data_IF_129894141840
#
_entry.id   IF_129894141840
#
_cell.length_a   1.000
_cell.length_b   1.000
_cell.length_c   1.000
_cell.angle_alpha   90.00
_cell.angle_beta   90.00
_cell.angle_gamma   90.00
#
_symmetry.space_group_name_H-M   'P 1'
#
loop_
_entity.id
_entity.type
_entity.pdbx_description
1 polymer ?
#
# COMPACT_ATOMS: atom_id res chain seq x y z
N UNK A 1 10.14 -17.63 -0.29
CA UNK A 1 10.93 -16.85 -1.86
C UNK A 1 10.75 -15.66 -1.41
N UNK A 2 8.78 -15.74 -1.92
CA UNK A 2 7.98 -14.42 -2.04
C UNK A 2 7.75 -13.53 -0.91
N UNK A 3 7.54 -14.52 -0.18
CA UNK A 3 6.95 -14.04 1.27
C UNK A 3 8.46 -13.43 1.73
N UNK A 4 9.80 -13.82 1.43
CA UNK A 4 11.29 -13.21 2.17
C UNK A 4 11.51 -11.79 1.60
N UNK A 5 10.95 -11.96 0.25
CA UNK A 5 10.72 -10.30 -0.55
C UNK A 5 10.05 -9.15 -0.31
N UNK A 6 8.44 -9.85 0.79
CA UNK A 6 7.73 -8.97 1.09
C UNK A 6 8.06 -8.66 2.53
N UNK A 7 9.44 -9.47 3.27
CA UNK A 7 9.37 -8.86 4.66
C UNK A 7 10.51 -7.69 4.19
N UNK A 8 11.67 -8.14 3.50
CA UNK A 8 12.55 -7.13 2.82
C UNK A 8 11.60 -5.53 2.61
N UNK A 9 10.91 -5.83 1.95
CA UNK A 9 10.54 -5.00 1.37
C UNK A 9 9.93 -3.85 2.82
N UNK A 10 8.74 -4.31 3.51
CA UNK A 10 8.16 -4.01 4.92
C UNK A 10 9.71 -3.35 5.76
N UNK A 11 10.72 -4.30 6.11
CA UNK A 11 11.81 -3.99 6.62
C UNK A 11 12.50 -2.05 6.05
N UNK A 12 12.53 -2.74 4.64
CA UNK A 12 12.77 -1.33 4.24
C UNK A 12 11.66 -0.05 4.21
N UNK A 13 10.73 0.23 4.70
CA UNK A 13 9.78 0.85 5.06
C UNK A 13 10.24 1.21 6.89
N UNK A 14 10.53 -0.02 7.06
CA UNK A 14 10.04 0.04 8.73
C UNK A 14 9.09 1.37 9.38
N UNK A 15 9.49 1.70 10.16
CA UNK A 15 8.71 2.27 10.91
C UNK A 15 8.26 4.07 10.41
N UNK A 16 9.07 4.06 9.35
CA UNK A 16 8.56 5.45 8.35
C UNK A 16 6.92 5.37 8.08
N UNK A 17 6.97 6.37 7.96
CA UNK A 17 5.31 7.09 8.11
C UNK A 17 5.11 8.24 6.92
N UNK A 18 4.07 8.50 6.59
CA UNK A 18 3.90 10.02 5.59
C UNK A 18 4.37 10.85 6.46
N UNK A 19 4.17 10.75 7.66
CA UNK A 19 4.74 12.06 8.91
C UNK A 19 5.66 11.36 9.88
N UNK A 20 6.41 12.40 10.61
CA UNK A 20 6.83 11.95 11.56
C UNK A 20 6.80 11.61 12.86
N UNK A 21 5.55 10.98 12.80
CA UNK A 21 4.51 10.32 13.54
C UNK A 21 3.54 9.38 13.06
N UNK A 22 2.85 8.90 13.77
CA UNK A 22 1.22 7.84 13.36
C UNK A 22 0.45 8.84 12.75
N UNK A 23 0.68 8.73 11.41
CA UNK A 23 -0.15 9.79 10.80
C UNK A 23 -1.75 9.26 11.03
N UNK A 24 -2.33 8.44 11.83
CA UNK A 24 -3.60 8.33 11.74
C UNK A 24 -3.85 9.27 12.79
N UNK A 25 -3.56 9.67 13.89
CA UNK A 25 -3.48 11.29 14.68
C UNK A 25 -4.76 11.93 13.70
N UNK A 26 -4.08 12.60 12.33
CA UNK A 26 -4.61 13.71 12.00
C UNK A 26 -6.10 12.88 11.60
N UNK A 27 -6.22 12.09 11.00
CA UNK A 27 -7.22 11.37 10.05
C UNK A 27 -7.84 10.57 10.90
N UNK A 28 -8.34 10.46 12.46
CA UNK A 28 -8.98 9.04 13.07
C UNK A 28 -8.56 7.82 12.39
N UNK A 29 -7.06 7.73 11.29
CA UNK A 29 -6.85 6.43 10.93
C UNK A 29 -7.96 5.96 10.00
N UNK A 30 -8.81 6.69 9.44
CA UNK A 30 -9.21 6.46 8.47
C UNK A 30 -9.41 6.05 6.93
N UNK A 31 -8.21 5.67 6.21
CA UNK A 31 -7.61 4.16 5.31
C UNK A 31 -7.68 3.15 6.04
N UNK A 32 -8.22 2.96 7.16
CA UNK A 32 -8.50 2.00 7.96
C UNK A 32 -9.34 1.41 8.25
N UNK A 33 -10.37 2.02 8.33
CA UNK A 33 -11.74 2.22 8.43
C UNK A 33 -12.69 1.17 7.40
N UNK A 34 -13.14 0.31 7.92
CA UNK A 34 -13.94 -0.27 6.69
C UNK A 34 -15.10 0.46 6.17
N UNK A 35 -15.31 0.43 4.89
CA UNK A 35 -16.78 0.75 4.51
C UNK A 35 -17.92 0.72 4.95
N UNK A 36 -18.86 1.16 4.72
CA UNK A 36 -20.16 1.10 5.22
C UNK A 36 -20.96 -0.13 5.60
N UNK A 37 -20.73 -0.89 4.40
CA UNK A 37 -21.11 -2.27 4.61
C UNK A 37 -20.32 -3.36 5.05
N UNK A 38 -19.06 -2.85 5.83
CA UNK A 38 -18.05 -3.84 6.34
C UNK A 38 -16.59 -4.30 5.57
N UNK A 39 -16.72 -3.91 3.91
CA UNK A 39 -16.49 -4.88 2.94
C UNK A 39 -15.24 -3.89 2.80
N UNK A 40 -14.53 -2.64 3.22
CA UNK A 40 -13.35 -2.48 2.69
C UNK A 40 -12.25 -2.87 3.16
N UNK A 41 -11.27 -3.20 2.33
CA UNK A 41 -10.00 -3.88 2.47
C UNK A 41 -8.83 -3.83 1.92
N UNK A 42 -7.85 -4.32 1.82
CA UNK A 42 -6.54 -4.13 1.31
C UNK A 42 -5.69 -5.23 0.28
N UNK A 43 -5.82 -5.28 -0.77
CA UNK A 43 -4.78 -6.41 -1.68
C UNK A 43 -3.77 -6.51 -1.12
N UNK A 44 -3.59 -7.42 -1.39
CA UNK A 44 -2.21 -8.42 -1.04
C UNK A 44 -1.02 -8.62 -1.57
N UNK A 45 0.17 -8.02 -1.67
CA UNK A 45 1.43 -8.59 -2.80
C UNK A 45 1.16 -10.32 -2.80
N UNK A 46 1.97 -10.66 -3.85
CA UNK A 46 2.48 -11.74 -3.73
C UNK A 46 3.29 -12.73 -2.45
N UNK A 47 2.95 -13.75 -2.08
CA UNK A 47 3.63 -13.86 -0.86
C UNK A 47 3.34 -13.37 0.18
N UNK A 48 2.12 -12.29 0.31
CA UNK A 48 1.98 -11.83 1.47
C UNK A 48 0.73 -12.75 2.50
N UNK A 49 -0.26 -13.04 1.46
CA UNK A 49 -1.01 -13.63 2.01
C UNK A 49 -0.93 -14.97 3.29
N UNK A 50 0.50 -15.98 2.93
CA UNK A 50 1.13 -16.35 3.89
C UNK A 50 1.34 -15.69 5.21
N UNK A 51 1.85 -14.33 5.04
CA UNK A 51 2.30 -14.08 6.48
C UNK A 51 0.62 -13.64 7.25
N UNK A 52 -0.37 -14.19 6.89
CA UNK A 52 -1.22 -12.92 7.66
C UNK A 52 -2.63 -14.26 7.82
N UNK A 53 -2.40 -15.37 7.71
CA UNK A 53 -3.47 -16.48 7.47
C UNK A 53 -3.72 -16.83 8.66
N UNK A 54 -3.13 -16.07 10.02
CA UNK A 54 -3.35 -16.56 11.38
C UNK A 54 -3.59 -15.23 12.02
N UNK A 55 -3.43 -14.18 11.08
CA UNK A 55 -3.94 -12.69 12.07
C UNK A 55 -5.30 -12.68 12.64
N UNK A 56 -5.88 -12.18 13.61
CA UNK A 56 -7.00 -12.29 14.68
C UNK A 56 -7.89 -11.15 13.78
N UNK A 57 -7.15 -9.81 13.15
CA UNK A 57 -7.80 -8.58 12.92
C UNK A 57 -8.30 -8.26 11.86
N UNK A 58 -8.83 -9.48 11.00
CA UNK A 58 -8.68 -9.38 9.62
C UNK A 58 -8.87 -10.73 8.97
N UNK A 59 -9.52 -10.84 7.73
CA UNK A 59 -9.80 -12.13 7.03
C UNK A 59 -9.06 -11.61 5.82
N UNK A 60 -8.74 -13.09 4.93
CA UNK A 60 -8.23 -12.77 3.32
C UNK A 60 -9.67 -13.32 2.50
N UNK A 61 -9.97 -12.65 1.84
CA UNK A 61 -10.91 -13.11 0.60
C UNK A 61 -10.55 -13.42 -0.68
N UNK A 62 -10.76 -14.16 -1.70
CA UNK A 62 -10.14 -14.30 -3.01
C UNK A 62 -11.16 -12.68 -4.01
N UNK A 63 -10.45 -12.29 -4.74
CA UNK A 63 -10.92 -11.79 -5.67
C UNK A 63 -10.55 -11.71 -7.37
N UNK A 64 -10.96 -11.20 -8.08
CA UNK A 64 -10.64 -11.21 -9.25
C UNK A 64 -8.78 -10.85 -9.62
N UNK A 65 -9.01 -9.38 -8.77
CA UNK A 65 -7.35 -8.49 -8.93
C UNK A 65 -6.13 -9.25 -8.32
N UNK A 66 -6.29 -9.77 -6.66
CA UNK A 66 -5.35 -10.18 -6.24
C UNK A 66 -6.23 -10.63 -4.93
N UNK A 67 -6.04 -11.73 -3.94
CA UNK A 67 -6.14 -12.19 -2.34
C UNK A 67 -5.89 -10.36 -1.81
N UNK A 68 -7.22 -9.94 -0.79
CA UNK A 68 -7.96 -8.81 -0.26
C UNK A 68 -7.56 -9.32 1.37
N UNK A 69 -7.19 -8.52 2.18
CA UNK A 69 -7.57 -8.44 3.45
C UNK A 69 -7.96 -7.46 3.70
N UNK A 70 -9.70 -8.17 4.40
CA UNK A 70 -10.54 -7.40 5.10
C UNK A 70 -10.41 -7.07 6.26
N UNK A 71 -9.73 -5.86 6.70
CA UNK A 71 -9.49 -5.94 7.86
C UNK A 71 -10.29 -4.75 9.02
N UNK A 72 -10.62 -4.84 10.24
CA UNK A 72 -11.25 -5.12 11.65
C UNK A 72 -11.23 -3.22 11.85
N UNK A 73 -10.37 -2.43 10.99
CA UNK A 73 -10.08 -1.29 11.63
C UNK A 73 -9.00 -1.15 12.40
N UNK A 74 -8.10 -2.00 12.70
CA UNK A 74 -7.06 -2.17 13.61
C UNK A 74 -6.07 -3.38 13.30
N UNK A 75 -4.57 -3.26 13.38
CA UNK A 75 -3.43 -4.12 12.99
C UNK A 75 -2.44 -4.32 14.10
N UNK A 76 -2.09 -5.18 14.26
CA UNK A 76 -0.67 -5.19 14.75
C UNK A 76 0.25 -4.61 13.68
N UNK A 77 0.72 -3.46 14.18
CA UNK A 77 1.88 -2.62 13.20
C UNK A 77 2.59 -3.52 12.61
N UNK A 78 3.72 -4.50 13.09
CA UNK A 78 4.64 -5.38 12.54
C UNK A 78 3.95 -6.50 11.64
N UNK A 79 2.87 -6.64 11.44
CA UNK A 79 1.91 -7.43 10.93
C UNK A 79 1.38 -6.56 9.49
N UNK A 80 1.67 -5.38 9.63
CA UNK A 80 0.48 -4.28 8.76
C UNK A 80 1.23 -4.80 7.42
N UNK A 81 -0.17 -5.20 6.48
CA UNK A 81 0.20 -4.93 4.84
C UNK A 81 1.10 -3.96 4.15
N UNK A 82 2.03 -4.19 3.38
CA UNK A 82 2.66 -3.55 2.49
C UNK A 82 2.38 -2.91 1.69
N UNK A 83 0.44 -2.83 1.40
CA UNK A 83 -0.21 -1.85 0.35
C UNK A 83 -0.79 -0.60 1.53
N UNK A 84 -0.58 -0.98 2.48
CA UNK A 84 -1.38 0.04 4.25
C UNK A 84 0.23 0.48 4.53
N UNK A 85 1.51 0.02 4.17
CA UNK A 85 2.91 0.45 4.67
C UNK A 85 3.00 1.95 3.68
N UNK A 86 2.82 1.60 2.21
CA UNK A 86 2.93 2.67 1.13
C UNK A 86 2.13 3.86 1.13
N UNK A 87 0.89 3.57 1.70
CA UNK A 87 -0.64 4.02 1.43
C UNK A 87 0.17 5.85 1.84
N UNK A 88 0.07 6.93 1.75
CA UNK A 88 -0.99 7.32 0.56
C UNK A 88 -0.43 7.00 -1.08
N UNK A 89 0.64 6.67 -1.07
CA UNK A 89 1.82 6.52 -2.38
C UNK A 89 1.21 5.72 -3.38
N UNK A 90 1.43 5.45 -4.46
CA UNK A 90 1.07 4.03 -5.27
C UNK A 90 2.33 3.93 -6.09
N UNK A 91 2.59 2.54 -6.63
CA UNK A 91 3.93 2.53 -7.47
C UNK A 91 3.74 3.62 -9.24
N UNK A 92 4.65 3.67 -9.77
CA UNK A 92 4.47 4.02 -11.08
C UNK A 92 5.67 3.82 -11.88
N UNK A 93 6.02 3.58 -12.81
CA UNK A 93 7.32 4.16 -13.67
C UNK A 93 7.75 5.42 -13.57
N UNK A 94 8.88 5.26 -13.91
CA UNK A 94 9.74 6.53 -13.82
C UNK A 94 10.42 6.69 -15.74
N UNK A 95 10.60 7.97 -15.47
CA UNK A 95 11.30 8.18 -17.14
C UNK A 95 12.85 6.95 -17.19
N UNK A 96 13.10 6.66 -16.52
CA UNK A 96 14.29 5.24 -16.44
C UNK A 96 13.94 3.74 -16.45
N UNK A 97 12.13 3.54 -16.51
CA UNK A 97 12.08 2.61 -16.57
C UNK A 97 11.82 1.62 -15.44
N UNK A 98 12.15 2.52 -13.99
CA UNK A 98 12.54 1.93 -12.71
C UNK A 98 11.17 2.38 -11.86
N UNK A 99 10.76 1.69 -11.04
CA UNK A 99 9.54 1.52 -9.85
C UNK A 99 9.82 3.13 -8.92
N UNK A 100 8.80 3.95 -9.34
CA UNK A 100 8.64 5.41 -8.10
C UNK A 100 7.47 5.16 -8.07
N UNK A 101 6.81 6.33 -7.30
CA UNK A 101 6.29 6.73 -6.56
C UNK A 101 5.55 7.98 -6.91
N UNK A 102 4.27 8.03 -7.20
CA UNK A 102 3.57 9.33 -7.24
C UNK A 102 2.00 8.91 -5.65
N UNK A 103 1.19 10.23 -5.34
CA UNK A 103 0.30 10.36 -4.76
C UNK A 103 -0.64 9.25 -5.55
N UNK A 104 -1.07 8.68 -4.91
CA UNK A 104 -2.35 7.69 -4.84
C UNK A 104 -3.65 8.28 -5.38
N UNK A 105 -4.42 8.52 -6.08
CA UNK A 105 -5.38 9.06 -6.69
C UNK A 105 -6.90 8.97 -5.69
N UNK A 106 -6.73 7.63 -5.18
CA UNK A 106 -8.30 7.27 -4.22
C UNK A 106 -7.41 8.02 -2.81
N UNK A 107 -6.61 8.23 -2.52
CA UNK A 107 -6.29 8.84 -1.22
C UNK A 107 -6.54 9.93 -1.19
N UNK A 108 -7.53 10.47 -1.88
CA UNK A 108 -7.51 12.21 -2.22
C UNK A 108 -9.46 12.25 -1.68
N UNK A 109 -9.53 11.42 -1.01
CA UNK A 109 -10.93 10.40 -0.66
C UNK A 109 -11.05 10.73 0.79
N UNK A 110 -10.00 10.26 1.02
CA UNK A 110 -9.63 10.09 2.69
C UNK A 110 -8.32 10.19 3.59
N UNK A 111 -7.43 10.86 2.73
CA UNK A 111 -6.08 10.79 3.28
C UNK A 111 -5.78 12.60 3.17
N UNK A 112 -5.85 13.46 4.62
CA UNK A 112 -5.64 14.72 4.27
C UNK A 112 -4.32 15.16 3.81
N UNK A 113 -3.20 14.26 3.70
CA UNK A 113 -2.05 14.66 3.66
C UNK A 113 -1.88 14.55 1.74
N UNK A 114 -2.72 14.20 1.07
CA UNK A 114 -2.73 13.74 -0.34
C UNK A 114 -3.20 15.30 -1.29
N UNK A 115 -3.95 16.17 -0.39
CA UNK A 115 -3.57 17.61 -0.71
C UNK A 115 -2.42 17.79 -1.15
N UNK A 116 -1.47 17.78 0.08
CA UNK A 116 -0.40 18.58 -0.16
C UNK A 116 1.25 17.69 -1.26
N UNK A 117 0.58 16.55 -2.13
CA UNK A 117 1.48 16.28 -2.55
C UNK A 117 2.70 14.94 -2.16
N UNK A 118 3.67 14.98 -3.10
CA UNK A 118 4.59 14.43 -2.05
C UNK A 118 5.59 15.09 -1.02
N UNK A 119 5.74 16.74 -1.72
CA UNK A 119 6.39 17.66 -0.91
C UNK A 119 6.12 17.82 0.60
N UNK A 120 4.55 17.30 0.80
CA UNK A 120 3.87 17.72 2.00
C UNK A 120 4.13 16.28 3.01
N UNK A 121 4.78 15.38 2.50
CA UNK A 121 5.52 14.32 3.13
C UNK A 121 6.71 13.99 3.83
N UNK A 122 6.61 13.70 4.77
CA UNK A 122 8.28 13.18 5.43
C UNK A 122 8.84 12.75 4.29
N UNK A 123 10.13 13.42 4.14
CA UNK A 123 11.02 13.42 2.62
C UNK A 123 11.92 11.51 2.55
N UNK A 124 11.49 11.18 4.14
CA UNK A 124 12.39 10.02 4.06
C UNK A 124 11.41 8.81 3.67
N UNK A 125 10.11 9.05 3.66
CA UNK A 125 8.96 8.60 3.63
C UNK A 125 8.90 7.89 2.08
N UNK A 126 8.46 8.69 1.13
CA UNK A 126 8.50 8.20 -0.20
C UNK A 126 10.21 7.53 -0.77
N UNK A 127 11.24 7.97 -0.44
CA UNK A 127 12.68 7.07 -0.32
C UNK A 127 12.43 5.37 0.03
N UNK A 128 12.07 5.69 1.23
CA UNK A 128 11.97 3.54 1.65
C UNK A 128 10.59 3.61 1.26
N UNK A 129 9.53 4.10 0.58
CA UNK A 129 8.91 2.86 -0.39
C UNK A 129 9.40 2.73 -1.74
N UNK A 130 9.95 3.32 -2.59
CA UNK A 130 11.22 3.32 -3.93
C UNK A 130 11.91 2.65 -3.40
N UNK A 131 12.86 1.98 -2.40
CA UNK A 131 13.60 0.85 -2.40
C UNK A 131 12.56 -0.62 -1.96
N UNK A 132 12.01 -0.05 -1.09
CA UNK A 132 10.89 -1.35 -0.80
C UNK A 132 9.95 -1.97 -2.37
N UNK A 133 9.74 -0.79 -3.07
CA UNK A 133 9.41 -1.88 -4.73
C UNK A 133 10.28 -1.75 -5.21
N UNK A 134 11.15 -1.35 -5.12
CA UNK A 134 12.27 -2.01 -5.93
C UNK A 134 12.90 -3.70 -5.70
N UNK A 135 12.54 -3.32 -4.14
CA UNK A 135 13.16 -4.71 -3.44
C UNK A 135 11.56 -6.08 -3.95
N UNK A 136 10.86 -5.28 -3.93
CA UNK A 136 9.50 -6.38 -4.50
C UNK A 136 9.71 -6.46 -5.80
N UNK A 137 9.97 -5.93 -6.58
CA UNK A 137 10.00 -6.03 -7.94
C UNK A 137 11.81 -7.02 -8.65
N UNK A 138 12.34 -7.88 -7.91
CA UNK A 138 13.74 -8.24 -7.85
C UNK A 138 12.61 -10.13 -8.49
N UNK A 139 11.24 -10.02 -7.98
CA UNK A 139 10.56 -11.00 -8.34
C UNK A 139 9.81 -10.91 -9.25
N UNK A 140 9.64 -11.29 -10.62
CA UNK A 140 8.95 -11.59 -11.54
C UNK A 140 7.26 -11.41 -11.45
N UNK A 141 6.72 -12.61 -10.49
CA UNK A 141 5.48 -12.47 -9.91
C UNK A 141 5.43 -10.98 -9.81
N UNK A 142 5.86 -10.34 -8.79
CA UNK A 142 5.74 -9.37 -8.01
C UNK A 142 5.79 -7.68 -8.60
N UNK A 143 6.95 -8.19 -9.74
CA UNK A 143 6.98 -7.14 -10.83
C UNK A 143 5.31 -6.80 -11.66
N UNK A 144 4.87 -7.83 -12.08
CA UNK A 144 3.94 -8.03 -13.20
C UNK A 144 2.54 -7.67 -12.10
N UNK A 145 2.64 -8.39 -10.94
CA UNK A 145 1.82 -7.15 -9.98
C UNK A 145 1.81 -6.00 -9.83
N UNK A 146 2.88 -5.26 -9.79
CA UNK A 146 3.18 -3.50 -9.44
C UNK A 146 2.58 -3.08 -10.75
N UNK A 147 2.31 -4.08 -11.95
CA UNK A 147 2.06 -3.41 -13.17
C UNK A 147 0.50 -3.44 -13.66
N UNK A 148 0.11 -4.69 -12.74
CA UNK A 148 -1.36 -4.51 -12.69
C UNK A 148 -2.24 -3.59 -11.80
N UNK A 149 -1.51 -3.13 -10.38
CA UNK A 149 -1.76 -2.14 -9.68
C UNK A 149 -1.92 -0.81 -10.44
N UNK A 150 -0.55 -0.72 -11.04
CA UNK A 150 -0.54 0.89 -11.92
C UNK A 150 -1.51 0.71 -12.54
N UNK A 151 -1.97 -0.03 -13.66
CA UNK A 151 -3.01 -0.29 -14.11
C UNK A 151 -4.48 -0.07 -13.99
N UNK A 152 -4.63 -0.35 -12.65
CA UNK A 152 -5.96 -0.23 -11.85
C UNK A 152 -6.04 1.08 -11.05
N UNK A 153 -4.76 1.71 -10.78
CA UNK A 153 -4.70 3.27 -10.96
C UNK A 153 -5.12 4.44 -11.19
N UNK A 154 -4.54 3.93 -12.27
CA UNK A 154 -4.69 4.95 -14.05
C UNK A 154 -5.97 4.49 -13.96
N UNK A 155 -6.91 3.58 -14.10
CA UNK A 155 -8.66 3.41 -14.07
C UNK A 155 -9.11 4.69 -13.34
N UNK A 156 -8.86 4.51 -12.16
CA UNK A 156 -9.15 5.38 -11.27
C UNK A 156 -8.81 7.20 -11.58
N UNK A 157 -7.95 7.42 -12.19
CA UNK A 157 -7.40 8.40 -12.52
C UNK A 157 -8.49 9.02 -13.98
N UNK A 158 -9.13 8.09 -14.59
CA UNK A 158 -9.89 8.62 -16.14
C UNK A 158 -11.16 9.47 -15.22
N UNK A 159 -11.52 10.55 -16.31
CA UNK A 159 -12.68 10.78 -15.63
C UNK A 159 -14.26 10.09 -15.99
N UNK A 160 -15.06 10.12 -14.93
CA UNK A 160 -16.04 9.06 -15.74
C UNK A 160 -17.00 9.58 -16.80
N UNK A 161 -16.85 10.55 -17.48
CA UNK A 161 -16.97 10.89 -18.98
C UNK A 161 -16.61 10.69 -19.65
#
# INVERSE_FOLDING_TARGET
>A
MLTEIILRAREAIGDKTPMCHDCGTLCGAACCQPDADGQGGVYLFPGEAALLESCAWGRIVPTAFAPMLVCDGTCARNARPLACRIFPLTPVRGKNGKWTVRMDVRARAMCPLAASGLSGLDPAFPRSVRDALRIVAEAPESDAFLEKWRALEEEYRKPLW
#
